data_IF_888453169343
#
_entry.id   IF_888453169343
#
_cell.length_a   1.000
_cell.length_b   1.000
_cell.length_c   1.000
_cell.angle_alpha   90.00
_cell.angle_beta   90.00
_cell.angle_gamma   90.00
#
_symmetry.space_group_name_H-M   'P 1'
#
loop_
_entity.id
_entity.type
_entity.pdbx_description
1 polymer ?
#
# COMPACT_ATOMS: atom_id res chain seq x y z
N UNK A 1 6.39 13.61 -24.21
CA UNK A 1 6.37 13.10 -22.90
C UNK A 1 4.48 13.40 -22.55
N UNK A 2 3.73 12.68 -22.47
CA UNK A 2 2.50 12.27 -22.06
C UNK A 2 2.41 12.81 -20.83
N UNK A 3 1.60 14.20 -20.06
CA UNK A 3 1.58 14.71 -19.11
C UNK A 3 0.76 13.43 -17.73
N UNK A 4 0.30 12.11 -18.12
CA UNK A 4 -0.15 11.36 -18.09
C UNK A 4 0.41 10.48 -16.63
N UNK A 5 1.96 10.85 -17.31
CA UNK A 5 2.83 9.63 -16.49
C UNK A 5 4.07 10.29 -15.27
N UNK A 6 3.89 11.96 -15.11
CA UNK A 6 4.38 12.57 -13.87
C UNK A 6 3.07 12.48 -12.97
N UNK A 7 1.76 12.61 -13.08
CA UNK A 7 0.79 12.96 -12.05
C UNK A 7 0.42 11.24 -11.12
N UNK A 8 0.57 9.96 -12.07
CA UNK A 8 0.72 8.79 -11.29
C UNK A 8 2.08 8.49 -10.33
N UNK A 9 3.07 8.89 -10.99
CA UNK A 9 4.67 8.67 -11.14
C UNK A 9 4.58 9.13 -9.23
N UNK A 10 3.92 10.46 -8.75
CA UNK A 10 4.19 11.56 -7.69
C UNK A 10 3.35 10.34 -6.72
N UNK A 11 2.22 10.33 -6.45
CA UNK A 11 1.25 9.47 -6.76
C UNK A 11 1.95 7.94 -5.49
N UNK A 12 2.34 7.59 -6.51
CA UNK A 12 2.73 5.67 -6.07
C UNK A 12 3.93 6.35 -5.48
N UNK A 13 4.99 6.99 -6.25
CA UNK A 13 6.07 7.44 -4.70
C UNK A 13 5.64 7.64 -3.20
N UNK A 14 4.79 8.68 -3.39
CA UNK A 14 3.99 9.19 -2.12
C UNK A 14 3.94 7.91 -1.29
N UNK A 15 3.04 7.05 -1.66
CA UNK A 15 2.12 6.05 -1.13
C UNK A 15 3.04 4.79 -0.10
N UNK A 16 4.60 4.50 -1.19
CA UNK A 16 5.28 3.47 -0.89
C UNK A 16 6.34 4.36 0.09
N UNK A 17 6.69 5.30 0.19
CA UNK A 17 7.26 6.09 1.36
C UNK A 17 6.60 5.99 2.51
N UNK A 18 4.84 6.40 2.77
CA UNK A 18 4.32 6.35 3.60
C UNK A 18 4.32 5.02 4.01
N UNK A 19 3.84 4.04 3.15
CA UNK A 19 4.06 2.45 3.36
C UNK A 19 5.17 1.80 4.48
N UNK A 20 6.44 2.39 3.73
CA UNK A 20 7.58 2.15 4.42
C UNK A 20 7.54 2.73 6.14
N UNK A 21 7.08 4.18 6.11
CA UNK A 21 6.43 4.96 7.46
C UNK A 21 5.92 4.17 8.21
N UNK A 22 4.89 3.82 7.76
CA UNK A 22 4.01 2.76 9.06
C UNK A 22 4.21 2.06 9.01
N UNK A 23 5.15 0.88 8.46
CA UNK A 23 5.65 -0.29 8.93
C UNK A 23 6.83 0.29 9.84
N UNK A 24 7.81 0.65 9.74
CA UNK A 24 8.57 1.86 10.64
C UNK A 24 8.23 2.13 12.08
N UNK A 25 6.75 2.53 12.41
CA UNK A 25 6.43 3.08 13.41
C UNK A 25 5.29 1.58 13.68
N UNK A 26 4.92 1.29 13.30
CA UNK A 26 4.00 -0.18 13.36
C UNK A 26 4.72 -1.34 13.07
N UNK A 27 5.76 -2.29 13.33
CA UNK A 27 6.30 -3.13 13.05
C UNK A 27 5.49 -4.54 12.84
N UNK A 28 4.16 -4.83 13.83
CA UNK A 28 3.61 -5.50 14.01
C UNK A 28 2.44 -5.68 12.99
N UNK A 29 2.15 -4.29 12.05
CA UNK A 29 1.69 -4.65 11.07
C UNK A 29 2.05 -4.87 9.84
N UNK A 30 3.57 -5.02 9.92
CA UNK A 30 4.40 -5.53 8.15
C UNK A 30 3.98 -7.03 8.89
N UNK A 31 4.01 -7.32 10.09
CA UNK A 31 4.59 -8.84 10.21
C UNK A 31 3.27 -9.10 10.18
N UNK A 32 2.14 -8.88 10.44
CA UNK A 32 1.04 -9.34 10.29
C UNK A 32 0.32 -9.76 8.69
N UNK A 33 0.90 -8.12 7.75
CA UNK A 33 0.98 -8.54 6.18
C UNK A 33 1.79 -9.80 5.58
N UNK A 34 2.91 -9.95 6.54
CA UNK A 34 3.63 -10.96 5.83
C UNK A 34 3.31 -12.34 6.36
N UNK A 35 2.78 -12.56 6.76
CA UNK A 35 1.85 -13.99 7.71
C UNK A 35 0.74 -13.96 7.16
N UNK A 36 -0.41 -13.30 6.50
CA UNK A 36 -1.50 -13.47 5.66
C UNK A 36 -0.27 -13.56 4.30
N UNK A 37 0.36 -13.04 3.41
CA UNK A 37 0.88 -13.21 2.32
C UNK A 37 1.93 -15.04 2.88
N UNK A 38 2.20 -15.07 3.34
CA UNK A 38 3.30 -16.42 3.36
C UNK A 38 2.11 -17.32 3.93
N UNK A 39 0.77 -17.07 4.19
CA UNK A 39 -0.28 -17.86 4.61
C UNK A 39 -1.32 -18.52 3.42
N UNK A 40 -0.99 -17.21 2.76
CA UNK A 40 -2.32 -17.08 1.12
C UNK A 40 -1.55 -17.62 0.09
N UNK A 41 -0.24 -17.47 -0.12
CA UNK A 41 0.60 -17.89 -1.04
C UNK A 41 1.92 -18.52 -1.34
N UNK A 42 2.19 -18.49 0.28
CA UNK A 42 3.67 -19.37 0.46
C UNK A 42 4.54 -18.92 -0.30
N UNK A 43 6.02 -19.81 0.05
CA UNK A 43 7.34 -19.19 -0.26
C UNK A 43 7.57 -19.97 -1.68
N UNK A 44 6.95 -19.95 -2.41
CA UNK A 44 7.16 -20.63 -3.85
C UNK A 44 6.90 -20.19 -4.71
N UNK A 45 6.48 -19.30 -4.27
CA UNK A 45 5.99 -17.74 -5.92
C UNK A 45 6.03 -16.46 -4.97
N UNK A 46 6.32 -15.51 -5.99
CA UNK A 46 5.76 -14.29 -5.38
C UNK A 46 4.55 -13.66 -5.94
N UNK A 47 3.74 -12.62 -4.92
CA UNK A 47 2.36 -12.59 -5.09
C UNK A 47 2.17 -11.98 -6.12
N UNK A 48 1.03 -12.31 -6.84
CA UNK A 48 0.65 -11.83 -8.54
C UNK A 48 -0.53 -10.91 -8.48
N UNK A 49 -0.87 -10.38 -9.41
CA UNK A 49 -2.13 -9.02 -9.06
C UNK A 49 -3.38 -10.53 -9.02
N UNK A 50 -3.35 -11.09 -9.22
CA UNK A 50 -4.85 -11.95 -9.29
C UNK A 50 -4.99 -12.80 -7.60
N UNK A 51 -3.91 -12.75 -6.78
CA UNK A 51 -3.48 -13.22 -5.62
C UNK A 51 -4.67 -11.68 -4.56
N UNK A 52 -4.78 -10.44 -5.34
CA UNK A 52 -4.69 -9.21 -4.19
C UNK A 52 -6.41 -9.98 -3.69
N UNK A 53 -7.25 -10.19 -4.21
CA UNK A 53 -8.50 -10.57 -3.61
C UNK A 53 -8.42 -11.58 -2.49
N UNK A 54 -7.50 -12.55 -2.30
CA UNK A 54 -7.02 -13.49 -1.10
C UNK A 54 -6.00 -12.87 0.08
N UNK A 55 -5.75 -10.99 -0.16
CA UNK A 55 -5.12 -11.01 0.78
C UNK A 55 -6.00 -9.92 1.34
N UNK A 56 -6.97 -9.84 1.98
CA UNK A 56 -7.81 -9.55 3.04
C UNK A 56 -7.29 -7.93 3.51
N UNK A 57 -6.09 -8.25 4.75
CA UNK A 57 -5.28 -7.72 5.07
C UNK A 57 -4.56 -6.45 4.53
N UNK A 58 -3.81 -7.08 3.52
CA UNK A 58 -2.75 -6.32 2.82
C UNK A 58 -3.59 -5.16 1.99
N UNK A 59 -4.86 -5.80 1.75
CA UNK A 59 -5.62 -4.71 0.65
C UNK A 59 -6.60 -3.43 1.59
N UNK A 60 -6.69 -3.75 3.20
CA UNK A 60 -7.32 -3.33 3.55
C UNK A 60 -6.14 -1.77 4.13
N UNK A 61 -4.96 -2.46 4.66
CA UNK A 61 -3.52 -1.68 4.70
C UNK A 61 -3.52 -0.53 3.33
N UNK A 62 -3.91 -1.20 2.40
CA UNK A 62 -3.59 -0.14 1.09
C UNK A 62 -4.80 0.75 1.25
N UNK A 63 -6.07 0.71 1.46
CA UNK A 63 -6.91 1.12 1.73
C UNK A 63 -6.76 2.33 2.97
N UNK A 64 -6.41 2.11 3.98
CA UNK A 64 -5.42 2.73 5.14
C UNK A 64 -4.61 3.58 4.78
N UNK A 65 -3.68 3.71 4.06
CA UNK A 65 -2.50 4.17 3.64
C UNK A 65 -3.14 5.19 2.49
N UNK A 66 -3.96 4.91 1.35
CA UNK A 66 -5.03 5.77 0.64
C UNK A 66 -5.43 7.24 1.51
N UNK A 67 -6.07 7.19 2.38
CA UNK A 67 -7.10 8.56 2.65
C UNK A 67 -5.60 9.15 3.70
N UNK A 68 -4.38 8.66 4.31
CA UNK A 68 -3.60 9.83 4.81
C UNK A 68 -3.18 10.43 3.88
N UNK A 69 -3.41 9.59 2.53
CA UNK A 69 -2.20 10.63 1.41
C UNK A 69 -3.64 11.85 1.04
N UNK A 70 -4.78 11.34 1.10
CA UNK A 70 -5.60 12.20 0.41
C UNK A 70 -5.81 13.45 1.66
N UNK A 71 -5.94 13.05 2.76
CA UNK A 71 -6.38 13.86 4.27
C UNK A 71 -5.48 14.79 4.05
N UNK A 72 -4.17 15.05 3.71
CA UNK A 72 -3.54 16.83 3.37
C UNK A 72 -3.85 17.67 2.24
N UNK A 73 -4.45 16.54 1.25
CA UNK A 73 -4.63 16.92 -0.29
C UNK A 73 -5.75 17.68 -0.39
N UNK A 74 -7.02 17.29 0.17
CA UNK A 74 -8.55 17.59 0.23
C UNK A 74 -8.38 18.90 1.38
N UNK A 75 -7.57 18.67 2.74
CA UNK A 75 -8.22 19.64 3.71
C UNK A 75 -7.37 21.24 3.36
N UNK A 76 -6.39 20.99 2.47
CA UNK A 76 -5.95 22.53 1.48
C UNK A 76 -6.56 22.86 0.61
N UNK A 77 -7.85 22.51 0.01
CA UNK A 77 -8.54 23.10 -0.82
C UNK A 77 -9.83 23.54 -0.27
N UNK A 78 -9.63 23.42 0.90
CA UNK A 78 -11.57 23.55 1.61
C UNK A 78 -11.25 25.30 2.36
#
# INVERSE_FOLDING_TARGET
MSAQGLCGSDASVSMKILFVLRTMINPEVQKQGQAEIDSVIGHDRFPQLADRDQLPYVSVLYLEVLPILLHPLVFRIA
#
